data_IF_427713145175
#
_entry.id   IF_427713145175
#
_cell.length_a   1.000
_cell.length_b   1.000
_cell.length_c   1.000
_cell.angle_alpha   90.00
_cell.angle_beta   90.00
_cell.angle_gamma   90.00
#
_symmetry.space_group_name_H-M   'P 1'
#
loop_
_entity.id
_entity.type
_entity.pdbx_description
1 polymer ?
#
# COMPACT_ATOMS: atom_id res chain seq x y z
N UNK A 1 -2.03 -14.26 -0.92
CA UNK A 1 -2.40 -12.92 -1.29
C UNK A 1 -3.28 -13.24 -2.20
N UNK A 2 -3.76 -14.24 -2.53
CA UNK A 2 -5.17 -14.56 -3.49
C UNK A 2 -6.57 -14.03 -2.31
N UNK A 3 -6.56 -13.60 -0.98
CA UNK A 3 -7.66 -13.52 0.00
C UNK A 3 -7.61 -12.15 0.26
N UNK A 4 -6.61 -11.49 -0.42
CA UNK A 4 -6.60 -9.53 -0.17
C UNK A 4 -7.57 -9.04 -0.75
N UNK A 5 -8.47 -8.31 -0.08
CA UNK A 5 -9.30 -7.93 -0.85
C UNK A 5 -9.43 -5.91 -1.12
N UNK A 6 -9.25 -5.89 -0.26
CA UNK A 6 -8.27 -4.34 -0.07
C UNK A 6 -7.36 -3.89 0.23
N UNK A 7 -6.65 -2.62 0.06
CA UNK A 7 -5.09 -2.25 0.48
C UNK A 7 -5.41 -1.26 0.61
N UNK A 8 -5.01 0.04 1.81
CA UNK A 8 -4.67 1.44 2.21
C UNK A 8 -3.45 1.63 2.08
N UNK A 9 -3.00 2.40 1.63
CA UNK A 9 -1.59 2.71 1.47
C UNK A 9 -1.20 4.32 1.98
N UNK A 10 -0.40 4.77 2.75
CA UNK A 10 0.18 5.75 3.23
C UNK A 10 1.41 5.90 3.25
N UNK A 11 1.86 7.05 2.21
CA UNK A 11 3.64 7.29 2.15
C UNK A 11 3.22 8.63 2.56
N UNK A 12 4.91 8.92 3.34
CA UNK A 12 5.27 10.33 3.64
C UNK A 12 5.55 10.93 2.40
N UNK A 13 5.83 10.97 1.33
CA UNK A 13 6.59 11.75 0.24
C UNK A 13 6.17 11.73 -1.10
N UNK A 14 5.55 12.42 -1.87
CA UNK A 14 5.24 12.25 -3.19
C UNK A 14 6.18 11.44 -4.35
N UNK A 15 7.69 11.81 -3.73
CA UNK A 15 8.64 11.12 -4.66
C UNK A 15 8.87 10.00 -5.13
N UNK A 16 8.10 9.12 -3.99
CA UNK A 16 8.28 7.95 -3.86
C UNK A 16 7.10 7.09 -4.49
N UNK A 17 5.71 7.77 -4.95
CA UNK A 17 5.09 6.87 -5.59
C UNK A 17 5.75 6.61 -6.75
N UNK A 18 6.27 6.50 -7.03
CA UNK A 18 6.49 6.08 -8.90
C UNK A 18 7.54 4.98 -8.64
N UNK A 19 7.96 4.83 -7.72
CA UNK A 19 8.82 3.03 -7.60
C UNK A 19 7.83 2.48 -6.49
N UNK A 20 7.33 3.10 -5.63
CA UNK A 20 6.23 2.25 -4.86
C UNK A 20 5.67 1.52 -5.69
N UNK A 21 4.98 2.13 -6.78
CA UNK A 21 3.89 1.13 -7.04
C UNK A 21 4.64 0.26 -8.38
N UNK A 22 5.89 0.38 -8.98
CA UNK A 22 6.44 -1.05 -9.41
C UNK A 22 6.34 -2.15 -8.00
N UNK A 23 6.42 -1.88 -6.91
CA UNK A 23 6.52 -2.40 -5.78
C UNK A 23 5.00 -3.39 -5.79
N UNK A 24 4.27 -2.46 -5.81
CA UNK A 24 2.86 -2.58 -5.56
C UNK A 24 2.47 -3.48 -6.95
N UNK A 25 2.66 -3.37 -8.00
CA UNK A 25 2.41 -4.10 -9.25
C UNK A 25 2.98 -5.24 -9.14
N UNK A 26 4.05 -5.34 -8.52
CA UNK A 26 5.21 -6.77 -8.68
C UNK A 26 4.04 -7.51 -7.60
N UNK A 27 3.70 -7.29 -6.24
CA UNK A 27 3.39 -8.39 -5.60
C UNK A 27 1.61 -8.56 -5.36
N UNK A 28 1.09 -7.23 -5.89
CA UNK A 28 -0.52 -7.17 -5.77
C UNK A 28 -1.30 -7.23 -6.89
N UNK A 29 -0.34 -7.16 -8.16
CA UNK A 29 -0.82 -7.38 -9.62
C UNK A 29 -1.65 -8.23 -10.11
N UNK A 30 -1.03 -9.71 -9.32
CA UNK A 30 -2.09 -10.68 -9.34
C UNK A 30 -3.64 -11.08 -8.79
N UNK A 31 -3.40 -10.35 -7.32
CA UNK A 31 -4.71 -9.92 -6.58
C UNK A 31 -5.47 -9.31 -7.04
N UNK A 32 -5.09 -8.38 -8.01
CA UNK A 32 -5.86 -7.02 -7.88
C UNK A 32 -7.12 -6.65 -6.99
N UNK A 33 -6.68 -6.18 -5.90
CA UNK A 33 -7.38 -5.97 -4.47
C UNK A 33 -8.02 -4.54 -5.44
N UNK A 34 -9.22 -4.13 -4.11
CA UNK A 34 -9.63 -2.59 -4.38
C UNK A 34 -8.14 -1.61 -3.50
N UNK A 35 -7.64 -0.38 -4.03
CA UNK A 35 -6.36 0.36 -4.12
C UNK A 35 -6.82 1.35 -3.62
N UNK A 36 -6.56 1.96 -2.17
CA UNK A 36 -6.46 3.69 -2.51
C UNK A 36 -4.87 4.23 -1.61
N UNK A 37 -4.68 4.94 -2.09
CA UNK A 37 -2.80 5.51 -1.75
C UNK A 37 -3.32 7.03 -1.43
N UNK A 38 -2.71 7.27 -0.23
CA UNK A 38 -2.57 8.66 0.41
C UNK A 38 -0.96 9.31 0.34
N UNK A 39 -0.98 10.31 0.54
CA UNK A 39 0.38 11.33 1.23
C UNK A 39 -0.05 11.60 2.71
N UNK A 40 0.18 11.28 3.80
CA UNK A 40 0.40 11.80 5.34
C UNK A 40 1.65 12.48 5.77
N UNK A 41 1.50 14.18 6.29
CA UNK A 41 2.24 14.28 6.89
C UNK A 41 3.22 13.41 7.81
N UNK A 42 3.34 12.23 8.38
CA UNK A 42 4.08 11.77 9.26
C UNK A 42 3.19 10.17 9.33
N UNK A 43 4.33 9.16 10.01
CA UNK A 43 3.50 7.64 10.47
C UNK A 43 4.07 7.83 12.12
N UNK A 44 3.70 7.07 12.67
CA UNK A 44 4.07 6.82 14.35
C UNK A 44 5.41 6.38 14.94
N UNK A 45 6.11 6.06 13.74
CA UNK A 45 7.38 6.03 13.99
C UNK A 45 8.05 7.34 13.32
N UNK A 46 9.65 7.87 13.78
CA UNK A 46 10.37 8.58 12.63
C UNK A 46 11.00 7.80 12.11
N UNK A 47 10.83 8.40 10.24
CA UNK A 47 11.66 7.72 9.78
C UNK A 47 10.91 6.50 8.64
N UNK A 48 9.64 6.48 9.46
CA UNK A 48 8.79 5.32 8.86
C UNK A 48 8.34 6.10 7.10
N UNK A 49 8.78 5.80 5.91
CA UNK A 49 8.25 6.01 5.06
C UNK A 49 6.91 5.45 4.04
N UNK A 50 6.00 4.93 4.58
CA UNK A 50 5.40 3.90 4.00
C UNK A 50 4.28 3.00 5.28
N UNK A 51 3.20 2.51 5.36
CA UNK A 51 2.20 1.81 6.08
C UNK A 51 0.94 1.65 5.56
N UNK A 52 1.20 0.13 5.13
CA UNK A 52 0.05 -0.59 4.53
C UNK A 52 -0.99 -1.12 5.72
N UNK A 53 -2.21 -1.06 5.19
CA UNK A 53 -3.79 -1.40 5.93
C UNK A 53 -4.13 -2.62 4.62
N UNK A 54 -4.61 -4.06 5.46
CA UNK A 54 -4.62 -4.94 4.28
C UNK A 54 -6.07 -5.48 4.72
N UNK A 55 -7.29 -5.68 4.23
CA UNK A 55 -8.32 -6.62 4.66
C UNK A 55 -8.16 -7.71 3.58
N UNK A 56 -8.48 -9.04 4.42
CA UNK A 56 -8.40 -10.30 3.72
C UNK A 56 -9.51 -11.30 3.95
N UNK A 57 -9.80 -11.74 3.04
CA UNK A 57 -11.28 -12.70 3.01
C UNK A 57 -10.59 -13.99 2.76
N UNK A 58 -11.54 -14.95 3.43
CA UNK A 58 -11.31 -16.28 3.55
C UNK A 58 -12.87 -16.78 3.69
N UNK A 59 -13.46 -18.31 2.70
CA UNK A 59 -14.52 -18.64 2.31
C UNK A 59 -14.68 -20.13 2.95
#
# INVERSE_FOLDING_TARGET
>A
MADIVKVTHYLTRESDIAEYVKVLSHYLGGARPASMLMIIPALVKPGFLLEIEVIAAQY
#
